data_IF_915233481874
#
_entry.id   IF_915233481874
#
_cell.length_a   1.000
_cell.length_b   1.000
_cell.length_c   1.000
_cell.angle_alpha   90.00
_cell.angle_beta   90.00
_cell.angle_gamma   90.00
#
_symmetry.space_group_name_H-M   'P 1'
#
loop_
_entity.id
_entity.type
_entity.pdbx_description
1 polymer ?
#
# COMPACT_ATOMS: atom_id res chain seq x y z
N UNK A 1 -3.51 -0.12 -9.70
CA UNK A 1 -5.07 0.60 -9.15
C UNK A 1 -4.89 0.51 -8.19
N UNK A 2 -5.28 1.73 -7.24
CA UNK A 2 -6.03 1.64 -5.64
C UNK A 2 -6.63 0.43 -5.36
N UNK A 3 -7.87 -0.27 -6.04
CA UNK A 3 -8.67 -1.02 -5.46
C UNK A 3 -7.76 -2.54 -4.75
N UNK A 4 -6.56 -2.55 -5.10
CA UNK A 4 -6.19 -4.06 -5.28
C UNK A 4 -5.14 -3.77 -3.97
N UNK A 5 -4.60 -2.44 -3.37
CA UNK A 5 -3.61 -2.23 -2.79
C UNK A 5 -4.05 -3.21 -1.48
N UNK A 6 -5.13 -2.98 -0.71
CA UNK A 6 -5.51 -3.87 0.52
C UNK A 6 -5.29 -5.32 0.17
N UNK A 7 -5.57 -5.71 -1.21
CA UNK A 7 -5.89 -7.21 -1.19
C UNK A 7 -4.19 -7.73 -1.31
N UNK A 8 -3.36 -7.06 -2.01
CA UNK A 8 -1.51 -7.17 -2.21
C UNK A 8 -1.26 -7.41 -0.41
N UNK A 9 -1.60 -6.32 -0.01
CA UNK A 9 -1.02 -6.40 1.80
C UNK A 9 -1.51 -7.41 1.90
N UNK A 10 -3.12 -7.84 2.32
CA UNK A 10 -3.79 -9.23 3.10
C UNK A 10 -2.94 -9.96 2.38
N UNK A 11 -2.66 -10.83 1.29
CA UNK A 11 -1.68 -11.86 0.66
C UNK A 11 -0.67 -11.85 1.57
N UNK A 12 0.27 -10.70 1.74
CA UNK A 12 1.57 -10.57 2.34
C UNK A 12 1.40 -10.66 3.52
N UNK A 13 0.33 -10.63 4.22
CA UNK A 13 0.30 -10.58 5.98
C UNK A 13 -0.31 -12.13 6.09
N UNK A 14 -0.97 -12.72 4.82
CA UNK A 14 -1.59 -13.95 4.86
C UNK A 14 -0.54 -15.19 5.03
N UNK A 15 0.79 -14.90 4.09
CA UNK A 15 1.78 -15.31 4.16
C UNK A 15 2.91 -15.42 4.88
N UNK A 16 2.78 -14.63 5.55
CA UNK A 16 3.69 -14.23 6.78
C UNK A 16 3.01 -14.30 8.11
N UNK A 17 2.18 -14.66 8.13
CA UNK A 17 1.58 -15.37 9.11
C UNK A 17 1.19 -17.23 9.17
N UNK A 18 1.17 -17.94 7.87
CA UNK A 18 1.33 -19.08 7.68
C UNK A 18 2.91 -19.77 7.82
N UNK A 19 3.98 -18.70 7.64
CA UNK A 19 5.23 -18.82 7.43
C UNK A 19 6.08 -18.50 8.94
N UNK A 20 5.49 -17.59 9.63
CA UNK A 20 6.85 -17.35 11.09
C UNK A 20 5.55 -16.22 11.72
N UNK A 21 4.52 -16.97 11.85
CA UNK A 21 3.41 -16.88 13.13
C UNK A 21 3.50 -14.92 13.68
N UNK A 22 3.25 -14.59 12.58
CA UNK A 22 3.42 -12.64 12.97
C UNK A 22 2.27 -12.38 13.59
N UNK A 23 0.73 -13.15 13.34
CA UNK A 23 -0.14 -13.07 14.29
C UNK A 23 -0.82 -14.41 15.47
N UNK A 24 0.51 -15.06 15.71
CA UNK A 24 0.36 -16.17 16.69
C UNK A 24 0.88 -17.54 15.83
N UNK A 25 0.01 -18.90 17.00
CA UNK A 25 0.53 -19.99 16.34
C UNK A 25 -0.71 -20.35 15.39
N UNK A 26 -1.87 -19.73 14.85
CA UNK A 26 -2.45 -19.86 14.10
C UNK A 26 -3.37 -18.56 13.09
N UNK A 27 -3.18 -18.94 11.93
CA UNK A 27 -3.61 -18.24 10.90
C UNK A 27 -5.31 -17.17 11.25
N UNK A 28 -4.84 -15.95 11.11
CA UNK A 28 -6.54 -15.74 11.41
C UNK A 28 -7.82 -15.87 10.41
N UNK A 29 -8.92 -16.29 10.59
CA UNK A 29 -9.87 -16.64 9.50
C UNK A 29 -10.10 -15.93 8.57
N UNK A 30 -10.54 -14.53 9.19
CA UNK A 30 -10.92 -13.46 8.23
C UNK A 30 -9.71 -13.11 7.68
N UNK A 31 -8.55 -13.32 7.81
CA UNK A 31 -7.20 -13.08 6.98
C UNK A 31 -7.49 -13.83 5.64
N UNK A 32 -8.07 -15.39 6.02
CA UNK A 32 -8.05 -15.45 4.53
C UNK A 32 -9.33 -15.35 3.74
N UNK A 33 -10.83 -14.43 4.16
CA UNK A 33 -11.21 -14.01 3.11
C UNK A 33 -10.66 -12.90 2.56
N UNK A 34 -11.20 -13.03 0.74
CA UNK A 34 -10.61 -12.25 -0.48
C UNK A 34 -10.91 -10.87 0.13
N UNK A 35 -10.12 -9.42 -0.36
CA UNK A 35 -10.53 -8.31 0.07
C UNK A 35 -11.44 -8.07 1.11
N UNK A 36 -10.85 -8.47 2.85
CA UNK A 36 -11.17 -7.92 3.88
C UNK A 36 -9.87 -6.78 4.02
N UNK A 37 -9.17 -6.34 3.52
CA UNK A 37 -8.39 -5.27 3.73
C UNK A 37 -8.51 -4.24 2.79
N UNK A 38 -8.77 -3.06 2.65
CA UNK A 38 -9.35 -2.34 1.54
C UNK A 38 -7.98 -1.40 1.61
N UNK A 39 -7.74 -0.38 0.74
CA UNK A 39 -7.35 0.40 0.66
C UNK A 39 -7.45 1.65 1.82
N UNK A 40 -8.71 2.04 1.92
CA UNK A 40 -9.18 3.36 3.21
C UNK A 40 -8.33 2.89 4.99
N UNK A 41 -8.61 1.41 4.58
CA UNK A 41 -8.00 0.78 6.15
C UNK A 41 -6.33 1.03 5.45
N UNK A 42 -5.78 0.51 4.79
CA UNK A 42 -4.27 0.88 4.67
C UNK A 42 -4.13 2.65 4.84
N UNK A 43 -4.58 3.53 4.49
CA UNK A 43 -5.05 5.22 4.55
C UNK A 43 -5.12 5.24 5.78
N UNK A 44 -5.77 4.76 6.47
CA UNK A 44 -5.97 5.13 8.34
C UNK A 44 -4.78 4.11 9.26
N UNK A 45 -4.09 2.99 8.68
CA UNK A 45 -3.01 2.55 9.30
C UNK A 45 -1.83 3.48 9.20
N UNK A 46 -1.32 4.57 7.86
CA UNK A 46 -0.63 5.10 7.50
C UNK A 46 -0.55 6.03 8.16
N UNK A 47 -1.89 6.77 8.59
CA UNK A 47 -1.90 8.07 9.00
C UNK A 47 -1.55 8.41 10.21
N UNK A 48 -1.52 6.85 11.23
CA UNK A 48 -1.39 6.62 12.70
C UNK A 48 -0.03 7.17 13.03
N UNK A 49 0.01 8.15 14.02
CA UNK A 49 1.31 8.94 13.98
C UNK A 49 1.13 8.58 15.78
N UNK A 50 0.58 7.81 16.57
CA UNK A 50 0.81 7.34 17.63
C UNK A 50 1.71 6.59 17.70
N UNK A 51 2.52 6.51 19.60
CA UNK A 51 3.68 5.12 19.69
C UNK A 51 3.18 4.02 19.44
N UNK A 52 2.32 3.76 20.17
CA UNK A 52 1.54 2.40 20.04
C UNK A 52 0.86 1.54 18.71
N UNK A 53 0.64 2.56 18.01
CA UNK A 53 -0.20 2.06 16.48
C UNK A 53 -1.28 1.92 16.90
N UNK A 54 -2.40 2.71 17.72
CA UNK A 54 -3.55 1.76 18.16
C UNK A 54 -4.13 1.91 17.32
N UNK A 55 -3.90 2.89 15.93
CA UNK A 55 -5.23 2.80 14.53
C UNK A 55 -5.06 1.33 13.62
N UNK A 56 -3.77 1.40 13.82
CA UNK A 56 -3.47 -0.29 13.25
C UNK A 56 -4.21 -1.53 13.69
N UNK A 57 -3.68 -1.57 15.31
CA UNK A 57 -4.12 -2.31 16.22
C UNK A 57 -5.74 -2.70 16.03
N UNK A 58 -6.57 -1.43 15.72
CA UNK A 58 -8.18 -1.68 15.70
C UNK A 58 -8.51 -1.90 14.39
N UNK A 59 -7.63 -1.66 13.18
CA UNK A 59 -7.50 -2.22 11.74
C UNK A 59 -7.63 -3.54 11.93
N UNK A 60 -6.55 -4.09 12.31
CA UNK A 60 -6.52 -5.71 12.40
C UNK A 60 -7.27 -6.23 13.19
N UNK A 61 -7.46 -5.83 14.66
CA UNK A 61 -8.58 -6.12 14.85
C UNK A 61 -10.16 -6.22 14.61
N UNK A 62 -10.40 -5.06 13.97
CA UNK A 62 -11.48 -5.28 12.77
C UNK A 62 -12.09 -6.07 11.79
N UNK A 63 -10.75 -6.02 11.20
CA UNK A 63 -10.87 -6.44 10.10
C UNK A 63 -10.03 -8.23 9.63
N UNK A 64 -9.40 -8.17 10.55
CA UNK A 64 -8.23 -9.09 10.52
C UNK A 64 -8.87 -10.25 11.87
N UNK A 65 -9.13 -9.57 12.69
CA UNK A 65 -9.79 -10.80 13.97
C UNK A 65 -8.63 -11.27 14.89
N UNK A 66 -7.68 -9.83 15.00
CA UNK A 66 -6.36 -10.50 15.68
C UNK A 66 -6.14 -8.91 16.53
N UNK A 67 -6.11 -9.29 18.07
CA UNK A 67 -5.11 -8.68 18.67
C UNK A 67 -3.98 -8.82 18.77
N UNK A 68 -3.11 -7.09 18.02
CA UNK A 68 -1.97 -7.14 18.29
C UNK A 68 -1.20 -7.05 18.82
N UNK A 69 0.61 -7.20 18.73
CA UNK A 69 1.43 -6.55 19.80
C UNK A 69 1.87 -5.29 18.82
N UNK A 70 2.87 -4.42 19.68
CA UNK A 70 3.42 -3.29 19.02
C UNK A 70 4.30 -3.86 17.41
N UNK A 71 5.03 -4.72 17.93
CA UNK A 71 5.49 -5.25 16.60
C UNK A 71 5.01 -5.77 15.61
N UNK A 72 4.15 -6.86 15.73
CA UNK A 72 3.08 -7.03 14.30
C UNK A 72 2.81 -5.65 13.61
N UNK A 73 2.22 -4.95 14.46
CA UNK A 73 1.66 -3.57 13.94
C UNK A 73 2.66 -2.90 12.82
N UNK A 74 3.84 -2.54 13.49
CA UNK A 74 5.13 -2.29 12.88
C UNK A 74 5.56 -2.41 11.37
N UNK A 75 5.74 -3.99 11.69
CA UNK A 75 5.69 -5.26 10.52
C UNK A 75 4.67 -5.08 9.24
N UNK A 76 3.29 -4.40 9.42
CA UNK A 76 2.02 -4.23 8.95
C UNK A 76 2.24 -2.99 8.24
N UNK A 77 2.68 -1.97 9.14
CA UNK A 77 2.72 -0.64 8.44
C UNK A 77 3.98 -0.97 7.55
N UNK A 78 5.68 -1.60 7.59
CA UNK A 78 6.15 -1.73 6.55
C UNK A 78 6.08 -2.06 5.41
N UNK A 79 4.83 -3.24 5.30
CA UNK A 79 4.68 -4.33 4.42
C UNK A 79 3.26 -3.27 3.63
N UNK A 80 2.43 -2.17 4.22
CA UNK A 80 1.63 -1.26 3.98
C UNK A 80 2.50 -0.09 2.72
N UNK A 81 3.63 0.29 3.37
CA UNK A 81 4.63 1.04 2.72
C UNK A 81 4.89 0.95 1.48
N UNK A 82 5.97 -0.76 1.62
CA UNK A 82 6.15 -1.20 0.63
C UNK A 82 5.15 -1.55 -0.77
N UNK A 83 4.15 -1.88 -0.23
CA UNK A 83 3.20 -2.01 -1.37
C UNK A 83 2.97 -0.65 -2.08
N UNK A 84 2.43 0.33 -1.13
CA UNK A 84 2.58 1.46 -1.53
C UNK A 84 3.57 2.17 -2.87
N UNK A 85 4.74 2.65 -2.47
CA UNK A 85 5.73 2.57 -2.62
C UNK A 85 6.12 2.11 -4.39
N UNK A 86 5.86 0.75 -4.48
CA UNK A 86 5.86 0.04 -5.30
C UNK A 86 4.83 0.43 -6.45
N UNK A 87 3.65 0.60 -6.04
CA UNK A 87 2.95 1.01 -6.82
C UNK A 87 2.87 2.29 -7.20
N UNK A 88 2.99 3.35 -6.90
CA UNK A 88 3.83 4.52 -7.08
C UNK A 88 4.71 4.87 -7.93
N UNK A 89 6.15 3.89 -7.55
CA UNK A 89 7.25 3.74 -8.94
C UNK A 89 6.63 2.89 -9.80
N UNK A 90 5.95 2.26 -10.00
CA UNK A 90 5.14 1.63 -11.31
C UNK A 90 4.19 2.71 -12.00
N UNK A 91 3.55 3.49 -11.18
CA UNK A 91 2.55 4.53 -12.18
C UNK A 91 3.91 5.90 -12.78
N UNK A 92 4.78 5.94 -11.82
CA UNK A 92 5.36 6.71 -12.50
C UNK A 92 6.39 6.69 -13.49
N UNK A 93 7.11 4.96 -13.36
CA UNK A 93 7.78 4.48 -14.39
C UNK A 93 6.61 4.33 -16.17
N UNK A 94 5.46 4.18 -15.99
CA UNK A 94 4.59 4.60 -16.98
C UNK A 94 4.72 6.27 -17.61
N UNK A 95 4.38 6.65 -16.46
CA UNK A 95 4.23 8.08 -16.77
C UNK A 95 5.89 8.25 -17.63
N UNK A 96 7.27 8.24 -17.27
CA UNK A 96 8.71 8.57 -17.58
C UNK A 96 8.44 8.16 -19.16
N UNK A 97 8.29 6.40 -19.01
CA UNK A 97 7.96 6.09 -20.73
C UNK A 97 7.25 6.49 -21.75
N UNK A 98 6.18 7.24 -21.18
CA UNK A 98 5.69 8.14 -22.08
C UNK A 98 6.42 8.96 -22.47
N UNK A 99 6.79 9.98 -21.45
CA UNK A 99 7.58 10.97 -21.40
C UNK A 99 9.05 10.69 -22.72
N UNK A 100 9.81 9.50 -22.44
CA UNK A 100 11.24 9.26 -23.16
C UNK A 100 10.66 8.46 -24.80
N UNK A 101 9.43 8.31 -25.03
CA UNK A 101 8.93 8.23 -26.22
C UNK A 101 8.66 9.83 -27.12
N UNK A 102 8.10 10.64 -25.93
CA UNK A 102 7.91 11.79 -26.94
C UNK A 102 8.74 12.51 -27.09
N UNK A 103 9.89 12.42 -26.56
CA UNK A 103 11.19 12.77 -26.53
C UNK A 103 11.89 12.35 -27.88
N UNK A 104 11.61 11.01 -27.88
CA UNK A 104 12.32 10.37 -29.28
C UNK A 104 11.88 10.72 -30.26
N UNK A 105 10.31 10.51 -30.35
CA UNK A 105 9.77 11.28 -31.58
C UNK A 105 9.95 12.53 -31.89
N UNK A 106 10.79 13.60 -31.49
CA UNK A 106 10.61 15.36 -31.25
C UNK A 106 11.77 15.40 -30.14
N UNK A 107 12.98 15.41 -30.24
CA UNK A 107 14.44 15.74 -29.73
C UNK A 107 14.00 17.37 -29.07
N UNK A 108 14.19 17.33 -27.82
CA UNK A 108 14.29 18.69 -27.46
C UNK A 108 12.67 19.32 -27.19
N UNK A 109 11.64 18.35 -27.29
CA UNK A 109 10.38 18.42 -26.62
C UNK A 109 10.22 18.41 -25.49
N UNK A 110 10.86 17.13 -24.07
CA UNK A 110 10.26 16.94 -22.82
C UNK A 110 11.44 17.52 -22.29
N UNK A 111 12.31 16.62 -22.36
CA UNK A 111 13.59 16.79 -21.40
C UNK A 111 14.50 18.50 -21.75
N UNK A 112 14.84 19.08 -20.31
CA UNK A 112 15.32 20.30 -20.20
C UNK A 112 14.37 21.25 -20.45
N UNK A 113 13.06 20.85 -20.29
CA UNK A 113 11.67 21.65 -20.15
C UNK A 113 10.82 21.32 -18.73
N UNK A 114 10.27 22.52 -18.64
CA UNK A 114 9.44 22.29 -17.72
C UNK A 114 7.84 21.39 -18.38
N UNK A 115 7.86 20.23 -17.65
CA UNK A 115 6.99 19.28 -18.30
C UNK A 115 5.90 19.44 -17.34
N UNK A 116 4.37 20.03 -17.65
CA UNK A 116 3.41 19.02 -16.74
C UNK A 116 3.04 18.16 -16.99
N UNK A 117 2.34 16.94 -16.29
CA UNK A 117 1.42 15.79 -16.22
C UNK A 117 0.34 16.17 -15.40
N UNK A 118 -1.04 15.89 -15.64
CA UNK A 118 -2.22 16.38 -15.16
C UNK A 118 -2.68 15.20 -14.69
N UNK A 119 -2.94 14.57 -13.21
CA UNK A 119 -3.11 13.54 -12.59
C UNK A 119 -4.70 13.45 -11.43
N UNK A 120 -5.18 12.72 -11.93
CA UNK A 120 -6.76 12.24 -10.78
C UNK A 120 -6.75 11.41 -10.99
N UNK A 121 -7.68 10.99 -9.71
CA UNK A 121 -8.09 9.83 -9.01
C UNK A 121 -8.25 9.73 -7.51
N UNK A 122 -9.27 8.92 -7.16
CA UNK A 122 -8.84 9.35 -5.52
C UNK A 122 -7.67 8.47 -4.87
N UNK A 123 -6.99 7.58 -5.08
CA UNK A 123 -5.85 7.21 -5.14
C UNK A 123 -4.89 8.29 -4.76
N UNK A 124 -4.61 9.05 -5.34
CA UNK A 124 -3.67 9.79 -5.69
C UNK A 124 -3.61 10.70 -4.57
N UNK A 125 -5.12 11.51 -5.01
CA UNK A 125 -5.44 12.95 -3.90
C UNK A 125 -5.82 12.12 -2.39
N UNK A 126 -6.01 11.40 -2.09
CA UNK A 126 -6.70 11.11 -0.92
C UNK A 126 -5.52 9.54 -0.21
N UNK A 127 -4.39 9.20 -1.02
CA UNK A 127 -3.22 8.22 0.20
C UNK A 127 -2.23 9.06 0.84
N UNK A 128 -2.07 8.92 1.93
CA UNK A 128 -1.03 9.58 2.46
C UNK A 128 0.73 9.44 2.15
#
# INVERSE_FOLDING_TARGET
SGMYLGEIVRRVLLRMAEAGSLFGSSVPEKLQTPFSLRTPHMCAMQQDKSSDLKAVGSVLYNEVGVDSDTRAREIVLEVCDTIVKRGGRLAGAGIVGILEKMEEDTKGLIFGKRTVVAMDGGLYENYP
#
